data_IF_963907901764
#
_entry.id   IF_963907901764
#
_cell.length_a   1.000
_cell.length_b   1.000
_cell.length_c   1.000
_cell.angle_alpha   90.00
_cell.angle_beta   90.00
_cell.angle_gamma   90.00
#
_symmetry.space_group_name_H-M   'P 1'
#
loop_
_entity.id
_entity.type
_entity.pdbx_description
1 polymer ?
#
# COMPACT_ATOMS: atom_id res chain seq x y z
N UNK A 1 15.75 61.64 43.85
CA UNK A 1 15.08 62.02 43.52
C UNK A 1 14.58 61.25 42.19
N UNK A 2 13.67 59.62 42.28
CA UNK A 2 12.25 59.23 42.50
C UNK A 2 11.80 59.68 41.37
N UNK A 3 11.32 58.91 40.85
CA UNK A 3 10.23 58.70 40.26
C UNK A 3 10.48 57.68 38.81
N UNK A 4 9.20 56.19 38.69
CA UNK A 4 8.42 55.75 39.52
C UNK A 4 7.76 54.89 38.48
N UNK A 5 7.59 53.39 38.66
CA UNK A 5 6.91 52.36 37.96
C UNK A 5 5.81 52.64 37.77
N UNK A 6 5.57 52.31 35.89
CA UNK A 6 4.24 51.60 35.40
C UNK A 6 4.40 50.79 34.57
N UNK A 7 4.63 49.26 35.15
CA UNK A 7 3.82 48.18 35.36
C UNK A 7 2.98 48.32 34.02
N UNK A 8 2.67 47.04 33.91
CA UNK A 8 1.67 46.38 32.49
C UNK A 8 1.86 46.18 31.00
N UNK A 9 3.00 45.99 30.87
CA UNK A 9 3.73 45.22 29.41
C UNK A 9 3.31 43.84 30.05
N UNK A 10 2.61 42.82 29.77
CA UNK A 10 2.80 41.79 29.68
C UNK A 10 3.16 40.84 28.32
N UNK A 11 4.63 40.68 28.82
CA UNK A 11 5.72 39.97 27.72
C UNK A 11 5.72 38.58 27.38
N UNK A 12 4.23 38.61 26.69
CA UNK A 12 3.57 37.48 26.23
C UNK A 12 4.37 36.52 25.51
N UNK A 13 5.30 35.76 26.16
CA UNK A 13 5.99 35.05 25.57
C UNK A 13 5.67 33.93 24.86
N UNK A 14 6.24 34.55 22.89
CA UNK A 14 5.50 33.41 22.18
C UNK A 14 6.10 32.05 22.10
N UNK A 15 6.97 31.24 23.12
CA UNK A 15 7.37 30.22 23.37
C UNK A 15 6.04 29.04 23.97
N UNK A 16 5.76 30.17 25.02
CA UNK A 16 5.01 29.61 26.02
C UNK A 16 3.18 29.54 25.25
N UNK A 17 3.09 30.44 24.48
CA UNK A 17 1.55 29.97 23.86
C UNK A 17 1.85 28.87 22.55
N UNK A 18 3.37 29.20 21.93
CA UNK A 18 3.21 27.71 21.11
C UNK A 18 3.27 26.45 21.81
N UNK A 19 4.11 26.06 22.61
CA UNK A 19 3.84 25.31 24.15
C UNK A 19 2.35 24.99 24.28
N UNK A 20 1.71 25.44 24.61
CA UNK A 20 0.36 25.26 25.25
C UNK A 20 -0.64 25.32 23.97
N UNK A 21 -0.51 26.04 22.64
CA UNK A 21 -1.22 25.50 21.39
C UNK A 21 -0.59 24.13 20.82
N UNK A 22 0.57 23.47 20.87
CA UNK A 22 0.56 22.33 20.68
C UNK A 22 0.40 21.22 21.74
N UNK A 23 0.59 21.62 22.81
CA UNK A 23 -0.22 20.61 24.32
C UNK A 23 -2.12 20.56 23.95
N UNK A 24 -2.44 21.56 23.80
CA UNK A 24 -3.79 21.63 23.25
C UNK A 24 -4.05 20.67 22.21
N UNK A 25 -3.49 21.48 21.20
CA UNK A 25 -3.47 19.95 20.27
C UNK A 25 -3.43 19.00 20.23
N UNK A 26 -2.14 18.88 20.97
CA UNK A 26 -2.17 17.21 21.23
C UNK A 26 -3.21 16.54 22.24
N UNK A 27 -3.71 17.25 23.37
CA UNK A 27 -4.60 16.83 24.20
C UNK A 27 -6.41 16.37 23.06
N UNK A 28 -6.55 17.44 22.53
CA UNK A 28 -7.76 17.16 21.81
C UNK A 28 -7.37 16.13 20.53
N UNK A 29 -6.57 15.90 20.17
CA UNK A 29 -5.66 14.83 19.30
C UNK A 29 -6.48 13.24 19.50
N UNK A 30 -5.83 13.15 21.15
CA UNK A 30 -5.60 12.19 22.10
C UNK A 30 -6.68 12.24 22.51
N UNK A 31 -8.08 13.00 23.03
CA UNK A 31 -9.20 12.78 23.36
C UNK A 31 -9.90 12.63 22.72
N UNK A 32 -10.16 12.78 21.23
CA UNK A 32 -10.50 12.42 19.37
C UNK A 32 -10.24 10.65 19.62
N UNK A 33 -9.01 10.24 19.62
CA UNK A 33 -8.57 8.72 19.52
C UNK A 33 -9.23 8.19 20.81
N UNK A 34 -9.22 8.77 22.14
CA UNK A 34 -9.73 7.93 23.42
C UNK A 34 -11.46 7.64 23.01
N UNK A 35 -12.21 9.04 22.04
CA UNK A 35 -13.58 8.40 22.26
C UNK A 35 -13.76 7.60 20.73
N UNK A 36 -14.02 6.78 20.68
CA UNK A 36 -15.12 5.88 19.74
C UNK A 36 -14.54 5.60 18.35
N UNK A 37 -13.13 5.47 18.40
CA UNK A 37 -13.03 5.30 17.01
C UNK A 37 -12.76 3.88 17.10
N UNK A 38 -13.20 2.93 16.38
CA UNK A 38 -13.11 1.63 16.64
C UNK A 38 -11.96 1.28 15.93
N UNK A 39 -10.85 1.31 16.29
CA UNK A 39 -9.28 1.25 15.67
C UNK A 39 -8.86 -0.06 16.13
N UNK A 40 -9.14 -0.59 16.69
CA UNK A 40 -9.20 -2.25 16.97
C UNK A 40 -9.99 -2.96 15.73
N UNK A 41 -10.72 -2.45 15.07
CA UNK A 41 -11.48 -2.73 13.78
C UNK A 41 -10.61 -2.71 12.84
N UNK A 42 -10.19 -1.46 12.80
CA UNK A 42 -9.73 -1.36 11.10
C UNK A 42 -8.20 -1.20 11.28
N UNK A 43 -7.21 -1.55 12.74
CA UNK A 43 -6.27 -1.78 12.80
C UNK A 43 -5.88 -2.95 12.04
N UNK A 44 -6.73 -4.13 12.07
CA UNK A 44 -6.62 -5.29 11.46
C UNK A 44 -6.38 -4.84 10.21
N UNK A 45 -6.69 -3.97 9.24
CA UNK A 45 -6.62 -3.92 8.17
C UNK A 45 -5.53 -2.65 7.59
N UNK A 46 -5.10 -2.03 8.77
CA UNK A 46 -3.91 -1.42 8.73
C UNK A 46 -3.80 -0.13 7.56
N UNK A 47 -4.58 1.40 8.74
CA UNK A 47 -4.02 2.31 8.00
C UNK A 47 -2.51 2.58 8.11
N UNK A 48 -2.08 2.55 5.91
CA UNK A 48 -1.15 2.86 5.43
C UNK A 48 -1.74 4.35 4.70
N UNK A 49 -0.93 5.18 5.48
CA UNK A 49 -1.29 6.54 4.91
C UNK A 49 -0.50 6.58 3.67
N UNK A 50 -1.06 6.96 2.24
CA UNK A 50 -0.50 7.40 1.28
C UNK A 50 0.99 8.11 1.34
N UNK A 51 1.06 8.63 2.20
CA UNK A 51 2.42 9.41 2.91
C UNK A 51 3.52 8.08 3.18
N UNK A 52 3.41 7.27 4.35
CA UNK A 52 3.55 5.96 4.85
C UNK A 52 3.94 4.88 3.78
N UNK A 53 3.37 4.62 2.27
CA UNK A 53 2.50 3.37 1.77
C UNK A 53 3.48 3.94 0.33
N UNK A 54 4.66 5.16 0.45
CA UNK A 54 5.68 4.83 -0.46
C UNK A 54 6.99 4.54 0.79
N UNK A 55 7.40 3.17 -0.64
CA UNK A 55 8.46 2.60 0.39
C UNK A 55 8.46 1.74 1.35
N UNK A 56 6.80 1.19 1.16
CA UNK A 56 6.69 -0.40 1.47
C UNK A 56 7.89 -1.18 0.93
N UNK A 57 8.19 -2.66 1.44
CA UNK A 57 9.30 -3.28 0.49
C UNK A 57 8.16 -4.54 0.11
N UNK A 58 8.39 -4.29 -1.03
CA UNK A 58 7.57 -5.54 -1.38
C UNK A 58 8.29 -6.58 -2.12
N UNK A 59 8.49 -7.70 -2.17
CA UNK A 59 9.52 -8.99 -2.24
C UNK A 59 9.52 -8.80 -3.79
N UNK A 60 11.10 -8.53 -4.15
CA UNK A 60 11.20 -8.92 -5.57
C UNK A 60 10.60 -7.74 -6.52
N UNK A 61 10.16 -6.54 -5.70
CA UNK A 61 10.16 -4.90 -6.56
C UNK A 61 10.84 -3.75 -5.85
N UNK A 62 11.34 -3.15 -6.83
CA UNK A 62 11.39 -2.08 -6.83
C UNK A 62 10.87 -0.60 -6.77
N UNK A 63 10.89 0.15 -6.07
CA UNK A 63 10.23 1.14 -6.31
C UNK A 63 9.06 1.89 -6.55
N UNK A 64 7.95 0.62 -6.32
CA UNK A 64 6.56 0.79 -6.86
C UNK A 64 5.81 1.72 -5.42
N UNK A 65 4.76 2.41 -5.49
CA UNK A 65 4.03 2.87 -4.92
C UNK A 65 2.85 2.21 -4.75
N UNK A 66 2.73 1.51 -3.46
CA UNK A 66 1.36 1.28 -2.63
C UNK A 66 0.24 1.44 -2.60
N UNK A 67 -0.68 1.21 -3.28
CA UNK A 67 -2.33 1.80 -3.52
C UNK A 67 -3.06 1.20 -2.59
N UNK A 68 -2.83 -0.11 -1.94
CA UNK A 68 -3.39 -0.88 -1.15
C UNK A 68 -3.10 -1.92 -0.87
N UNK A 69 -3.45 -2.33 0.44
CA UNK A 69 -1.94 -3.76 1.12
C UNK A 69 -3.09 -5.14 1.12
N UNK A 70 -4.63 -4.75 1.33
CA UNK A 70 -5.19 -5.62 1.62
C UNK A 70 -6.40 -5.94 0.67
N UNK A 71 -6.54 -6.06 -1.08
CA UNK A 71 -5.92 -6.83 -1.85
C UNK A 71 -4.68 -5.93 -2.14
N UNK A 72 -3.46 -6.32 -1.97
CA UNK A 72 -2.38 -5.81 -2.79
C UNK A 72 -2.61 -5.30 -3.95
N UNK A 73 -2.24 -3.81 -3.91
CA UNK A 73 -2.29 -2.90 -5.25
C UNK A 73 -0.91 -1.98 -5.52
N UNK A 74 -0.29 -2.31 -6.34
CA UNK A 74 1.10 -1.07 -6.34
C UNK A 74 0.89 -0.43 -7.75
N UNK A 75 1.16 0.88 -7.85
CA UNK A 75 1.96 0.87 -9.06
C UNK A 75 3.07 1.50 -9.36
N UNK A 76 3.63 1.63 -10.83
CA UNK A 76 4.88 1.98 -11.05
C UNK A 76 5.00 3.33 -11.67
N UNK A 77 5.95 4.24 -10.53
CA UNK A 77 6.35 5.36 -10.86
C UNK A 77 6.29 5.72 -12.24
N UNK A 78 6.26 6.82 -13.02
CA UNK A 78 6.22 7.42 -14.12
C UNK A 78 7.75 7.58 -14.66
N UNK A 79 8.77 7.52 -13.45
CA UNK A 79 10.00 7.43 -13.98
C UNK A 79 11.15 6.58 -13.89
N UNK A 80 10.21 5.62 -14.10
CA UNK A 80 10.75 4.06 -13.64
C UNK A 80 9.84 3.57 -15.00
N UNK A 81 9.45 4.25 -15.96
CA UNK A 81 9.10 3.37 -17.40
C UNK A 81 9.85 3.67 -18.30
N UNK A 82 10.54 4.00 -18.22
CA UNK A 82 11.67 3.96 -19.33
C UNK A 82 12.09 2.71 -20.30
N UNK A 83 11.70 1.77 -19.99
CA UNK A 83 12.14 0.22 -20.36
C UNK A 83 11.12 0.30 -21.02
N UNK A 84 11.59 0.12 -22.68
CA UNK A 84 10.98 -0.72 -23.79
C UNK A 84 10.11 -1.85 -23.17
N UNK A 85 10.19 -2.95 -22.22
CA UNK A 85 9.17 -3.63 -21.71
C UNK A 85 9.91 -3.42 -20.06
N UNK A 86 8.76 -3.12 -19.73
CA UNK A 86 9.13 -3.04 -18.09
C UNK A 86 8.98 -3.85 -17.34
N UNK A 87 10.67 -4.22 -16.56
CA UNK A 87 11.45 -5.12 -16.12
C UNK A 87 10.30 -5.92 -14.82
N UNK A 88 10.39 -7.25 -14.68
CA UNK A 88 9.33 -7.85 -13.84
C UNK A 88 9.45 -7.03 -12.35
N UNK A 89 10.65 -6.53 -11.87
CA UNK A 89 11.02 -5.87 -10.63
C UNK A 89 9.78 -4.33 -10.44
N UNK A 90 9.50 -3.61 -11.95
CA UNK A 90 8.85 -3.06 -11.94
C UNK A 90 7.52 -3.02 -12.70
N UNK A 91 7.22 -4.38 -12.45
CA UNK A 91 5.63 -4.51 -13.13
C UNK A 91 4.69 -4.18 -11.74
N UNK A 92 3.87 -3.32 -12.30
CA UNK A 92 2.48 -3.27 -11.41
C UNK A 92 2.03 -4.30 -10.57
N UNK A 93 1.34 -3.84 -9.75
CA UNK A 93 0.53 -5.35 -9.12
C UNK A 93 -1.30 -4.43 -8.96
N UNK A 94 -2.28 -5.16 -9.25
CA UNK A 94 -3.47 -5.13 -8.73
C UNK A 94 -4.47 -6.64 -9.05
N UNK A 95 -4.38 -6.60 -7.58
CA UNK A 95 -5.08 -7.70 -6.87
C UNK A 95 -6.50 -7.57 -6.72
N UNK A 96 -7.49 -8.68 -6.79
CA UNK A 96 -8.72 -8.51 -6.66
C UNK A 96 -8.86 -8.90 -5.07
N UNK A 97 -8.52 -9.44 -4.77
CA UNK A 97 -8.44 -11.09 -3.51
C UNK A 97 -7.29 -11.21 -3.13
N UNK A 98 -6.86 -11.73 -1.92
CA UNK A 98 -5.83 -12.50 -1.28
C UNK A 98 -4.85 -13.12 -2.09
N UNK A 99 -3.52 -13.17 -2.56
CA UNK A 99 -3.13 -13.87 -3.30
C UNK A 99 -2.54 -15.35 -2.88
N UNK A 100 -2.96 -16.70 -3.17
CA UNK A 100 -2.61 -17.95 -2.71
C UNK A 100 -1.49 -17.86 -2.07
N UNK A 101 -1.33 -18.25 -0.56
CA UNK A 101 0.21 -18.74 -0.03
C UNK A 101 0.66 -20.09 -0.52
N UNK A 102 0.01 -21.35 -0.32
CA UNK A 102 0.31 -22.41 -0.97
C UNK A 102 0.07 -23.00 -2.50
N UNK A 103 1.07 -23.05 -3.17
CA UNK A 103 1.24 -23.44 -4.41
C UNK A 103 2.19 -24.08 -4.58
N UNK A 104 1.68 -25.26 -4.89
CA UNK A 104 2.82 -27.01 -5.49
C UNK A 104 2.65 -26.54 -6.82
N UNK A 105 3.61 -26.07 -8.17
CA UNK A 105 3.52 -26.38 -9.42
C UNK A 105 2.97 -27.80 -10.14
N UNK A 106 3.24 -28.75 -9.34
CA UNK A 106 3.27 -29.91 -9.85
C UNK A 106 1.89 -30.60 -9.26
N UNK A 107 1.05 -30.16 -8.17
CA UNK A 107 -0.58 -30.15 -8.09
C UNK A 107 -1.30 -29.52 -8.70
N UNK A 108 -0.83 -28.23 -9.14
CA UNK A 108 -1.39 -27.35 -10.17
C UNK A 108 -2.48 -27.90 -11.45
N UNK A 109 -3.49 -27.48 -11.52
CA UNK A 109 -4.01 -28.00 -12.34
C UNK A 109 -5.29 -26.99 -13.30
N UNK A 110 -5.18 -26.85 -14.90
CA UNK A 110 -6.08 -25.75 -15.32
C UNK A 110 -7.27 -26.84 -16.06
N UNK A 111 -8.39 -26.33 -15.37
CA UNK A 111 -9.60 -27.13 -15.83
C UNK A 111 -10.62 -26.21 -16.93
N UNK A 112 -10.45 -26.69 -18.08
CA UNK A 112 -11.47 -26.31 -19.45
C UNK A 112 -12.38 -27.08 -19.50
N UNK A 113 -13.60 -26.32 -19.22
CA UNK A 113 -15.14 -26.91 -18.84
C UNK A 113 -16.47 -25.73 -19.35
N UNK A 114 -17.52 -26.48 -19.04
CA UNK A 114 -19.00 -25.06 -19.94
C UNK A 114 -18.94 -26.10 -21.23
N UNK A 115 -19.19 -25.05 -22.41
CA UNK A 115 -19.83 -25.53 -23.22
C UNK A 115 -18.80 -26.02 -24.31
N UNK A 116 -17.89 -26.90 -24.04
CA UNK A 116 -16.98 -27.34 -24.63
C UNK A 116 -17.46 -29.17 -25.45
N UNK A 117 -17.06 -29.74 -26.31
CA UNK A 117 -17.28 -30.85 -26.68
C UNK A 117 -16.70 -32.25 -26.15
N UNK A 118 -15.06 -31.33 -25.60
CA UNK A 118 -14.23 -32.31 -24.81
C UNK A 118 -13.90 -31.50 -23.50
N UNK A 119 -14.22 -31.82 -22.52
CA UNK A 119 -13.92 -31.31 -21.38
C UNK A 119 -12.31 -31.67 -20.67
N UNK A 120 -11.26 -31.03 -20.53
CA UNK A 120 -10.07 -31.23 -19.98
C UNK A 120 -9.70 -30.80 -18.81
N UNK A 121 -8.54 -31.36 -18.05
CA UNK A 121 -8.09 -31.09 -16.87
C UNK A 121 -6.09 -30.72 -17.37
N UNK A 122 -5.87 -29.78 -16.97
CA UNK A 122 -4.49 -29.90 -17.69
C UNK A 122 -2.90 -29.64 -16.08
N UNK A 123 -2.31 -29.80 -16.17
CA UNK A 123 -1.24 -29.48 -15.48
C UNK A 123 0.18 -28.77 -15.81
N UNK A 124 0.54 -27.99 -15.74
CA UNK A 124 1.80 -27.60 -16.43
C UNK A 124 2.63 -27.91 -17.16
N UNK A 125 3.02 -29.37 -16.68
CA UNK A 125 3.38 -29.77 -17.76
C UNK A 125 2.91 -30.34 -19.02
N UNK A 126 1.92 -30.35 -18.58
CA UNK A 126 0.85 -31.18 -20.39
C UNK A 126 0.65 -30.33 -20.99
N UNK A 127 1.02 -28.57 -20.61
CA UNK A 127 0.40 -27.53 -21.22
C UNK A 127 2.11 -27.12 -22.33
N UNK A 128 3.09 -27.59 -21.66
CA UNK A 128 4.13 -27.71 -22.44
C UNK A 128 4.54 -28.49 -23.26
N UNK A 129 3.88 -29.31 -23.02
CA UNK A 129 4.00 -30.52 -24.06
C UNK A 129 3.38 -30.80 -25.06
N UNK A 130 1.89 -30.31 -24.54
CA UNK A 130 0.94 -30.75 -25.95
C UNK A 130 0.90 -29.41 -27.00
N UNK A 131 1.19 -28.08 -26.20
CA UNK A 131 0.83 -26.90 -26.96
C UNK A 131 2.45 -26.29 -27.26
N UNK A 132 2.11 -25.37 -28.44
CA UNK A 132 2.95 -24.72 -28.77
C UNK A 132 3.82 -23.52 -28.39
N UNK A 133 4.47 -23.16 -27.71
CA UNK A 133 5.12 -22.06 -26.88
C UNK A 133 5.20 -20.76 -27.85
N UNK A 134 4.17 -19.85 -27.65
CA UNK A 134 4.28 -18.62 -28.50
C UNK A 134 4.90 -17.33 -27.64
N UNK A 135 5.45 -16.70 -28.00
CA UNK A 135 6.10 -14.88 -27.45
C UNK A 135 5.62 -13.96 -28.32
N UNK A 136 4.97 -13.38 -27.18
CA UNK A 136 4.82 -12.12 -27.52
C UNK A 136 4.90 -10.84 -26.86
N UNK A 137 5.23 -9.41 -27.01
CA UNK A 137 5.16 -8.45 -26.47
C UNK A 137 4.04 -7.59 -25.87
N UNK A 138 2.76 -8.09 -25.21
CA UNK A 138 1.55 -6.84 -25.44
C UNK A 138 1.57 -6.29 -23.89
N UNK A 139 0.71 -5.25 -24.13
CA UNK A 139 0.02 -4.15 -22.80
C UNK A 139 -0.77 -4.57 -22.41
N UNK A 140 -0.92 -4.63 -21.33
CA UNK A 140 -1.88 -5.06 -20.15
C UNK A 140 -2.41 -3.84 -19.93
#
# INVERSE_FOLDING_TARGET
MSDRILKYGATMDFTKRRQFLKGAGMAAAGAMAGSALPLDRWSRYGFISTASAQGLPLEGKEGLTVLGDRPLTAETPAHLLDDEVTPVARHFIRNNGIVPTDMDPDAWTLRIDGLVERPMTLGIEELRQRFEVVSYRLVI
#
